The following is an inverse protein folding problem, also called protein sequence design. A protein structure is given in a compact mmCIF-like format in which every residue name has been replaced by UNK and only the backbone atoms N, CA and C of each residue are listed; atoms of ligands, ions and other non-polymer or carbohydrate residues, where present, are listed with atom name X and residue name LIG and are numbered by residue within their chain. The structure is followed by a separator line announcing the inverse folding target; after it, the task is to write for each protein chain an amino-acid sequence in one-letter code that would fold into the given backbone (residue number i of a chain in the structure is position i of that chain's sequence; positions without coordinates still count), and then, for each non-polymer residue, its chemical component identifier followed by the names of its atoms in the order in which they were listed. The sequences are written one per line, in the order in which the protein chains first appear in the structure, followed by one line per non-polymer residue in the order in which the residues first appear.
data_IF_068303377757
#
_entry.id   IF_068303377757
#
_cell.length_a   1.000
_cell.length_b   1.000
_cell.length_c   1.000
_cell.angle_alpha   90.00
_cell.angle_beta   90.00
_cell.angle_gamma   90.00
#
_symmetry.space_group_name_H-M   'P 1'
#
loop_
_entity.id
_entity.type
_entity.pdbx_description
1 polymer ?
#
# COMPACT_ATOMS: atom_id res chain seq x y z
N UNK A 1 32.32 -14.77 -13.43
CA UNK A 1 30.66 -15.20 -13.46
C UNK A 1 30.14 -14.60 -12.17
N UNK A 2 29.59 -13.91 -12.08
CA UNK A 2 28.85 -13.20 -10.71
C UNK A 2 27.99 -14.12 -10.13
N UNK A 3 28.50 -15.05 -9.07
CA UNK A 3 28.13 -15.96 -8.19
C UNK A 3 26.82 -15.24 -7.27
N UNK A 4 25.82 -14.74 -8.18
CA UNK A 4 24.78 -14.08 -6.90
C UNK A 4 25.09 -14.89 -5.57
N UNK A 5 25.27 -14.12 -4.81
CA UNK A 5 25.07 -14.97 -2.76
C UNK A 5 23.69 -14.98 -3.21
N UNK A 6 23.38 -16.47 -2.98
CA UNK A 6 21.91 -16.78 -2.98
C UNK A 6 21.76 -16.14 -1.25
N UNK A 7 20.02 -15.90 -1.42
CA UNK A 7 19.75 -15.13 0.09
C UNK A 7 18.52 -16.32 0.75
N UNK A 8 18.14 -15.45 2.03
CA UNK A 8 17.51 -16.89 2.81
C UNK A 8 16.21 -16.62 1.71
N UNK A 9 15.37 -17.49 1.77
CA UNK A 9 13.98 -17.61 0.99
C UNK A 9 13.88 -18.60 -0.31
N UNK A 10 15.42 -18.64 -1.09
CA UNK A 10 15.77 -19.18 -2.36
C UNK A 10 16.00 -20.36 -1.99
N UNK A 11 14.99 -20.99 -3.18
CA UNK A 11 14.70 -22.41 -3.45
C UNK A 11 15.87 -23.10 -4.36
N UNK A 12 15.77 -24.18 -4.06
CA UNK A 12 17.10 -24.58 -4.84
C UNK A 12 17.14 -26.30 -4.64
N UNK A 13 17.64 -27.62 -5.30
CA UNK A 13 17.56 -29.05 -5.53
C UNK A 13 18.80 -28.87 -5.31
N UNK A 14 19.17 -30.01 -3.96
CA UNK A 14 20.65 -30.90 -3.96
C UNK A 14 20.38 -32.43 -4.44
N UNK A 15 21.31 -32.54 -5.26
CA UNK A 15 21.43 -34.23 -5.78
C UNK A 15 20.98 -35.41 -4.59
N UNK A 16 21.34 -34.90 -3.67
CA UNK A 16 21.13 -36.01 -2.71
C UNK A 16 20.34 -35.99 -1.69
N UNK A 17 19.42 -34.35 -1.11
CA UNK A 17 18.12 -34.18 -0.35
C UNK A 17 17.35 -33.94 -0.86
N UNK A 18 17.56 -33.85 -2.16
CA UNK A 18 16.08 -33.13 -3.07
C UNK A 18 15.78 -32.01 -2.83
N UNK A 19 14.43 -31.18 -3.06
CA UNK A 19 14.35 -29.69 -3.03
C UNK A 19 14.50 -29.46 -1.76
N UNK A 20 14.79 -27.96 -1.27
CA UNK A 20 15.08 -27.35 -0.19
C UNK A 20 14.99 -25.54 -0.21
N UNK A 21 15.21 -25.33 0.95
CA UNK A 21 14.99 -23.77 0.93
C UNK A 21 16.13 -23.07 1.85
N UNK A 22 16.92 -22.16 1.43
CA UNK A 22 17.62 -21.53 2.05
C UNK A 22 16.75 -20.67 3.51
N UNK A 23 17.19 -21.09 4.65
CA UNK A 23 16.66 -21.02 6.06
C UNK A 23 18.06 -19.98 6.74
N UNK A 24 19.64 -20.06 6.45
CA UNK A 24 20.17 -18.84 6.96
C UNK A 24 21.23 -19.06 5.95
N UNK A 25 22.58 -18.37 6.43
CA UNK A 25 23.31 -17.83 5.54
C UNK A 25 24.84 -17.69 6.51
N UNK A 26 25.85 -18.38 6.53
CA UNK A 26 26.95 -18.44 7.48
C UNK A 26 28.16 -18.09 6.18
N UNK A 27 28.73 -17.76 6.58
CA UNK A 27 30.06 -17.25 5.52
C UNK A 27 30.68 -17.82 4.56
N UNK A 28 30.85 -19.81 4.99
CA UNK A 28 30.80 -20.27 3.66
C UNK A 28 29.96 -21.38 3.35
N UNK A 29 28.95 -21.78 4.49
CA UNK A 29 28.29 -23.10 4.42
C UNK A 29 26.69 -21.89 4.26
N UNK A 30 25.55 -22.46 3.63
CA UNK A 30 24.12 -21.83 3.53
C UNK A 30 23.60 -23.59 4.82
N UNK A 31 22.78 -23.24 5.38
CA UNK A 31 21.50 -23.66 6.40
C UNK A 31 20.39 -23.44 5.10
N UNK A 32 20.08 -25.22 4.96
CA UNK A 32 19.22 -25.33 4.31
C UNK A 32 18.37 -26.12 4.85
N UNK A 33 16.94 -25.61 4.71
CA UNK A 33 15.92 -26.88 5.11
C UNK A 33 15.59 -27.77 4.13
N UNK A 34 15.66 -29.33 3.70
CA UNK A 34 15.11 -29.98 2.94
C UNK A 34 13.90 -30.62 3.22
N UNK A 35 12.95 -30.55 2.26
CA UNK A 35 11.84 -31.52 3.11
C UNK A 35 11.45 -32.60 4.13
N UNK A 36 12.31 -33.82 3.87
CA UNK A 36 12.37 -35.22 4.14
C UNK A 36 13.53 -35.28 4.86
N UNK A 37 14.85 -34.10 4.51
CA UNK A 37 16.08 -34.11 5.54
C UNK A 37 16.53 -33.19 6.98
N UNK A 38 15.62 -32.33 6.75
CA UNK A 38 15.15 -31.52 7.80
C UNK A 38 16.55 -30.40 7.53
N UNK A 39 16.81 -29.52 8.84
CA UNK A 39 17.84 -28.73 8.17
C UNK A 39 19.55 -29.10 7.68
N UNK A 40 20.47 -28.57 7.13
CA UNK A 40 21.50 -29.18 6.64
C UNK A 40 22.26 -28.00 6.87
N UNK A 41 23.44 -28.08 6.83
CA UNK A 41 25.09 -27.11 6.46
C UNK A 41 25.31 -27.39 5.20
N UNK A 42 25.39 -27.14 4.05
CA UNK A 42 25.78 -27.28 2.91
C UNK A 42 27.05 -26.22 2.45
N UNK A 43 28.29 -26.36 1.71
CA UNK A 43 28.42 -25.39 1.22
C UNK A 43 28.21 -24.57 0.09
N UNK A 44 28.93 -23.39 0.19
CA UNK A 44 28.39 -22.46 -0.82
C UNK A 44 28.35 -22.78 -2.55
N UNK A 45 29.86 -23.72 -2.07
CA UNK A 45 30.20 -24.14 -3.73
C UNK A 45 30.31 -25.65 -3.96
N UNK A 46 29.38 -26.58 -2.88
CA UNK A 46 28.98 -27.36 -2.95
C UNK A 46 28.52 -27.68 -4.39
N UNK A 47 29.38 -28.44 -5.35
CA UNK A 47 28.59 -28.67 -6.93
C UNK A 47 27.17 -29.69 -7.51
N UNK A 48 27.05 -30.36 -5.93
CA UNK A 48 25.46 -30.80 -6.25
C UNK A 48 24.32 -29.95 -5.92
N UNK A 49 24.79 -28.36 -5.40
CA UNK A 49 23.69 -27.27 -5.50
C UNK A 49 22.95 -26.69 -6.07
N UNK A 50 21.79 -26.82 -7.02
CA UNK A 50 21.64 -26.62 -7.99
C UNK A 50 21.03 -25.30 -7.63
N UNK A 51 20.50 -24.03 -7.75
CA UNK A 51 19.58 -23.19 -8.36
C UNK A 51 18.39 -23.07 -8.49
N UNK A 52 17.18 -23.79 -8.19
CA UNK A 52 15.75 -23.64 -8.84
C UNK A 52 15.52 -22.28 -9.06
N UNK A 53 15.84 -21.72 -10.57
CA UNK A 53 15.50 -20.46 -11.02
C UNK A 53 13.92 -20.23 -10.88
N UNK A 54 13.04 -19.39 -9.98
CA UNK A 54 12.21 -19.23 -9.57
C UNK A 54 11.40 -19.11 -11.28
N UNK A 55 10.30 -19.78 -11.91
CA UNK A 55 9.90 -19.46 -12.93
C UNK A 55 9.25 -17.94 -12.57
N UNK A 56 9.33 -16.98 -13.62
CA UNK A 56 9.42 -15.55 -13.53
C UNK A 56 7.80 -15.32 -13.39
N UNK A 57 7.08 -15.69 -12.32
CA UNK A 57 5.77 -14.91 -11.38
C UNK A 57 6.27 -13.75 -11.85
N UNK A 58 5.78 -12.79 -13.30
CA UNK A 58 5.43 -11.64 -13.06
C UNK A 58 4.74 -11.20 -11.57
N UNK A 59 4.76 -10.36 -10.43
CA UNK A 59 3.96 -10.03 -9.51
C UNK A 59 2.81 -9.62 -10.37
N UNK A 60 1.60 -10.02 -10.43
CA UNK A 60 0.35 -9.32 -11.18
C UNK A 60 0.85 -7.93 -9.71
N UNK A 61 0.92 -6.90 -10.62
CA UNK A 61 1.23 -5.89 -9.91
C UNK A 61 -0.15 -5.35 -10.07
N UNK A 62 -0.88 -6.16 -8.57
CA UNK A 62 -2.51 -6.42 -8.22
C UNK A 62 -2.62 -4.51 -7.80
N UNK A 63 -2.77 -3.95 -8.47
CA UNK A 63 -3.29 -3.06 -8.48
C UNK A 63 -2.87 -1.82 -7.61
N UNK A 64 -2.06 -1.11 -8.33
CA UNK A 64 -1.18 0.88 -8.18
C UNK A 64 -2.53 1.06 -7.21
N UNK A 65 -3.83 1.03 -8.18
CA UNK A 65 -5.46 1.03 -7.35
C UNK A 65 -5.28 1.00 -6.04
N UNK A 66 -5.06 -0.19 -5.00
CA UNK A 66 -5.15 -0.11 -4.06
C UNK A 66 -4.60 0.86 -3.05
N UNK A 67 -3.40 0.74 -3.37
CA UNK A 67 -2.35 1.56 -2.45
C UNK A 67 -2.75 3.14 -3.00
N UNK A 68 -2.43 3.32 -4.23
CA UNK A 68 -3.15 4.95 -4.16
C UNK A 68 -4.48 4.94 -3.52
N UNK A 69 -5.41 4.41 -3.83
CA UNK A 69 -6.68 4.40 -2.50
C UNK A 69 -6.46 4.83 -0.96
N UNK A 70 -5.62 3.74 -0.61
CA UNK A 70 -4.61 4.16 0.29
C UNK A 70 -4.33 5.36 0.93
N UNK A 71 -3.26 5.68 0.03
CA UNK A 71 -2.53 6.90 0.15
C UNK A 71 -3.68 7.56 0.15
N UNK A 72 -4.23 8.13 -0.48
CA UNK A 72 -5.24 9.54 -0.95
C UNK A 72 -6.56 9.22 0.24
N UNK A 73 -6.66 8.51 0.79
CA UNK A 73 -7.29 7.97 1.94
C UNK A 73 -6.67 8.61 2.92
N UNK A 74 -5.14 8.50 3.24
CA UNK A 74 -4.49 9.06 4.48
C UNK A 74 -4.34 10.74 4.29
N UNK A 75 -3.70 10.96 3.12
CA UNK A 75 -3.63 12.40 2.83
C UNK A 75 -4.93 13.57 2.68
N UNK A 76 -6.33 12.71 2.80
CA UNK A 76 -7.36 13.28 2.88
C UNK A 76 -7.65 13.51 4.66
N UNK A 77 -6.96 12.17 5.52
CA UNK A 77 -7.28 12.30 6.39
C UNK A 77 -7.05 13.53 7.28
N UNK A 78 -5.99 13.81 7.14
CA UNK A 78 -4.40 14.39 7.68
C UNK A 78 -3.96 15.77 6.98
N UNK A 79 -4.32 15.60 5.85
CA UNK A 79 -4.19 16.71 4.66
C UNK A 79 -5.39 17.60 5.08
N UNK A 80 -5.46 18.76 5.62
CA UNK A 80 -7.19 19.84 5.80
C UNK A 80 -7.40 20.36 4.92
N UNK A 81 -6.89 19.17 3.96
CA UNK A 81 -7.53 20.06 1.97
C UNK A 81 -9.11 19.81 2.91
N UNK A 82 -9.92 20.90 2.80
CA UNK A 82 -11.32 20.80 2.37
C UNK A 82 -11.43 21.18 0.67
N UNK A 83 -11.80 19.85 0.42
CA UNK A 83 -12.41 20.05 -1.09
C UNK A 83 -13.18 20.98 -1.15
N UNK A 84 -12.63 22.31 -2.25
CA UNK A 84 -13.83 23.30 -2.56
C UNK A 84 -14.90 22.50 -2.87
N UNK A 85 -16.15 22.55 -2.67
CA UNK A 85 -17.40 22.07 -2.96
C UNK A 85 -17.82 22.93 -3.82
N UNK A 86 -17.84 23.14 -4.79
CA UNK A 86 -19.28 24.07 -5.66
C UNK A 86 -20.46 24.42 -5.18
N UNK A 87 -20.75 25.82 -5.27
CA UNK A 87 -22.43 25.58 -4.56
C UNK A 87 -23.32 25.05 -6.28
N UNK A 88 -23.89 24.34 -6.06
CA UNK A 88 -24.57 23.85 -6.81
C UNK A 88 -25.96 24.43 -7.85
N UNK A 89 -26.00 24.86 -8.92
CA UNK A 89 -26.70 25.50 -10.06
C UNK A 89 -28.13 26.07 -9.40
N UNK A 90 -28.85 25.21 -8.49
CA UNK A 90 -29.98 25.16 -8.44
C UNK A 90 -30.09 26.34 -6.50
N UNK A 91 -29.05 26.92 -6.63
CA UNK A 91 -28.87 27.61 -5.34
C UNK A 91 -28.37 28.94 -5.38
N UNK A 92 -27.72 29.07 -7.10
CA UNK A 92 -26.83 30.15 -7.85
C UNK A 92 -28.38 31.38 -7.77
N UNK A 93 -28.15 32.85 -7.21
CA UNK A 93 -28.41 33.68 -7.12
C UNK A 93 -30.18 33.59 -5.99
N UNK A 94 -29.97 32.74 -5.23
CA UNK A 94 -30.93 32.56 -4.24
C UNK A 94 -30.11 33.29 -2.80
N UNK A 95 -31.32 33.32 -2.12
CA UNK A 95 -31.28 33.65 -0.89
C UNK A 95 -31.29 32.93 0.30
N UNK A 96 -30.62 33.11 1.33
CA UNK A 96 -30.74 31.97 2.59
C UNK A 96 -31.67 32.72 3.79
N UNK A 97 -32.11 32.29 4.17
CA UNK A 97 -33.47 32.83 5.38
C UNK A 97 -33.52 31.93 6.73
N UNK A 98 -32.69 32.89 7.50
CA UNK A 98 -32.33 32.39 9.12
C UNK A 98 -33.29 32.42 9.56
N UNK A 99 -34.14 31.40 10.07
CA UNK A 99 -35.55 31.67 11.07
C UNK A 99 -34.47 31.27 12.37
N UNK A 100 -34.87 32.55 13.31
CA UNK A 100 -34.86 32.36 14.69
C UNK A 100 -35.93 31.77 15.30
N UNK A 101 -35.26 30.25 16.01
CA UNK A 101 -36.45 29.41 16.93
C UNK A 101 -37.06 30.69 17.85
N UNK A 102 -37.19 31.80 18.18
CA UNK A 102 -37.88 32.48 19.08
C UNK A 102 -38.79 33.85 17.91
N UNK A 103 -40.02 33.56 17.51
CA UNK A 103 -40.69 34.54 16.56
C UNK A 103 -40.82 35.18 16.99
N UNK A 104 -40.63 35.99 18.24
CA UNK A 104 -40.20 37.03 18.16
C UNK A 104 -39.56 38.24 17.76
N UNK A 105 -38.10 37.62 16.99
CA UNK A 105 -37.19 38.18 16.29
C UNK A 105 -37.58 38.11 15.00
N UNK A 106 -37.27 38.60 14.18
CA UNK A 106 -37.33 38.96 12.83
C UNK A 106 -36.19 38.13 12.04
N UNK A 107 -36.74 37.59 10.86
CA UNK A 107 -35.94 36.67 9.70
C UNK A 107 -35.19 37.63 9.45
N UNK A 108 -33.51 36.51 9.43
CA UNK A 108 -32.79 37.60 8.62
C UNK A 108 -32.59 36.53 7.07
N UNK A 109 -32.69 37.58 6.17
CA UNK A 109 -32.08 37.23 4.37
C UNK A 109 -31.02 37.27 4.18
N UNK A 110 -30.02 36.67 3.29
CA UNK A 110 -28.19 37.18 3.17
C UNK A 110 -28.43 36.31 1.87
N UNK A 111 -27.91 36.89 0.90
CA UNK A 111 -27.36 36.23 -0.46
C UNK A 111 -26.80 35.13 -0.10
N UNK A 112 -26.97 33.62 -0.81
CA UNK A 112 -26.47 32.67 -0.79
C UNK A 112 -25.15 32.83 -0.66
N UNK A 113 -24.56 33.58 -1.65
CA UNK A 113 -22.74 33.87 -2.08
C UNK A 113 -22.47 34.44 -1.20
N UNK A 114 -22.75 35.65 -0.55
CA UNK A 114 -22.09 36.39 0.74
C UNK A 114 -21.85 35.06 1.98
N UNK A 115 -23.11 34.10 2.46
CA UNK A 115 -22.94 33.35 3.27
C UNK A 115 -21.70 32.30 2.96
N UNK A 116 -21.70 31.54 1.88
CA UNK A 116 -20.85 30.67 2.00
C UNK A 116 -19.07 31.10 1.58
N UNK A 117 -19.11 32.32 0.74
CA UNK A 117 -17.69 33.09 0.87
C UNK A 117 -17.33 33.37 1.85
N UNK A 118 -18.18 33.57 3.23
CA UNK A 118 -17.43 33.66 4.27
C UNK A 118 -16.96 32.30 5.47
N UNK A 119 -17.71 31.24 4.67
CA UNK A 119 -17.35 29.98 5.31
C UNK A 119 -16.06 29.45 4.95
N UNK A 120 -15.87 29.83 3.99
CA UNK A 120 -14.32 29.17 3.46
C UNK A 120 -13.26 29.75 3.10
N UNK A 121 -13.49 31.00 3.27
CA UNK A 121 -12.25 31.61 3.69
C UNK A 121 -12.11 32.49 4.93
#
# INVERSE_FOLDING_TARGET
MDQLSLGIGTRLQHTQYGPGVIVGVKYAVYLISFINHGLKEVDKNDPKLEEIIPENVSLEVETTSEVERSLLKILRLWGDATEVVPLGDKWQGGNLVLQPKDNSQKPKEIPIEAFFHKIVM
#
